data_IF_449721547023
#
_entry.id   IF_449721547023
#
_cell.length_a   1.000
_cell.length_b   1.000
_cell.length_c   1.000
_cell.angle_alpha   90.00
_cell.angle_beta   90.00
_cell.angle_gamma   90.00
#
_symmetry.space_group_name_H-M   'P 1'
#
loop_
_entity.id
_entity.type
_entity.pdbx_description
1 polymer ?
#
# COMPACT_ATOMS: atom_id res chain seq x y z
N UNK A 1 2.06 9.23 -10.83
CA UNK A 1 2.35 8.04 -10.44
C UNK A 1 1.84 7.50 -9.03
N UNK A 2 1.45 6.46 -9.36
CA UNK A 2 0.65 5.89 -7.83
C UNK A 2 1.63 5.03 -7.47
N UNK A 3 1.58 4.51 -5.64
CA UNK A 3 2.94 3.67 -5.11
C UNK A 3 1.39 3.48 -3.95
N UNK A 4 1.26 2.15 -4.09
CA UNK A 4 0.71 1.72 -2.94
C UNK A 4 1.35 0.97 -2.08
N UNK A 5 2.16 1.32 -0.71
CA UNK A 5 2.56 0.44 0.12
C UNK A 5 1.79 -0.14 0.85
N UNK A 6 2.01 -1.79 0.94
CA UNK A 6 1.25 -2.59 1.60
C UNK A 6 2.10 -2.89 3.53
N UNK A 7 1.96 -2.13 4.12
CA UNK A 7 2.43 -2.27 5.12
C UNK A 7 2.14 -3.51 6.27
N UNK A 8 1.37 -3.90 6.02
CA UNK A 8 0.69 -5.01 6.72
C UNK A 8 1.55 -5.80 7.78
N UNK A 9 2.44 -6.45 7.20
CA UNK A 9 3.64 -6.86 8.14
C UNK A 9 4.51 -5.81 8.88
N UNK A 10 4.23 -4.74 9.18
CA UNK A 10 4.95 -3.79 9.75
C UNK A 10 3.87 -3.84 10.83
N UNK A 11 2.46 -3.46 10.66
CA UNK A 11 1.68 -3.42 11.96
C UNK A 11 1.31 -4.73 12.72
N UNK A 12 1.69 -5.95 12.09
CA UNK A 12 1.78 -7.07 12.77
C UNK A 12 2.09 -6.73 13.79
N UNK A 13 3.76 -6.34 14.04
CA UNK A 13 4.37 -6.84 14.55
C UNK A 13 4.41 -5.65 15.76
N UNK A 14 4.53 -5.87 16.70
CA UNK A 14 4.34 -5.30 18.17
C UNK A 14 3.02 -4.27 18.52
N UNK A 15 2.47 -3.93 17.14
CA UNK A 15 1.30 -2.71 17.42
C UNK A 15 1.83 -1.61 16.95
N UNK A 16 2.78 -1.44 16.33
CA UNK A 16 3.48 -0.03 15.78
C UNK A 16 4.14 -0.14 15.07
N UNK A 17 3.90 0.76 14.31
CA UNK A 17 5.05 1.06 12.62
C UNK A 17 6.10 1.38 13.40
N UNK A 18 7.49 0.81 12.09
CA UNK A 18 8.61 0.58 12.06
C UNK A 18 9.14 2.01 11.79
N UNK A 19 9.94 2.96 12.60
CA UNK A 19 10.36 4.43 12.45
C UNK A 19 10.72 4.37 11.19
N UNK A 20 11.18 3.72 10.54
CA UNK A 20 11.91 3.50 9.22
C UNK A 20 10.64 3.78 7.97
N UNK A 21 9.85 3.24 8.37
CA UNK A 21 8.83 2.95 7.37
C UNK A 21 7.97 4.65 7.55
N UNK A 22 7.35 4.57 8.62
CA UNK A 22 6.73 6.20 8.97
C UNK A 22 7.63 7.03 8.00
N UNK A 23 9.32 7.28 7.97
CA UNK A 23 9.75 8.25 7.70
C UNK A 23 9.26 8.10 6.03
N UNK A 24 9.96 6.64 5.38
CA UNK A 24 9.98 6.42 3.84
C UNK A 24 8.15 7.37 3.64
N UNK A 25 7.30 6.77 4.45
CA UNK A 25 5.65 7.24 3.76
C UNK A 25 5.72 8.99 4.03
N UNK A 26 6.32 9.48 4.68
CA UNK A 26 6.35 10.75 4.44
C UNK A 26 7.17 11.43 3.36
N UNK A 27 7.81 10.79 2.83
CA UNK A 27 8.95 11.38 2.16
C UNK A 27 8.16 11.18 0.76
N UNK A 28 7.52 9.53 0.45
CA UNK A 28 6.83 9.54 -0.82
C UNK A 28 5.45 10.32 -0.93
N UNK A 29 5.30 10.66 0.30
CA UNK A 29 3.90 11.72 0.46
C UNK A 29 3.93 13.23 -0.34
N UNK A 30 5.15 13.61 -0.50
CA UNK A 30 5.39 14.43 -1.08
C UNK A 30 5.32 14.26 -2.80
N UNK A 31 6.05 13.14 -2.83
CA UNK A 31 6.33 13.10 -4.78
C UNK A 31 5.01 11.95 -5.23
N UNK A 32 4.41 11.54 -4.86
CA UNK A 32 3.06 10.59 -5.45
C UNK A 32 1.95 10.25 -4.11
N UNK A 33 0.92 10.06 -4.63
CA UNK A 33 -0.37 9.68 -4.37
C UNK A 33 -0.25 7.99 -3.35
N UNK A 34 -0.66 8.13 -2.10
CA UNK A 34 -0.16 6.62 -1.82
C UNK A 34 -1.67 6.32 -1.09
N UNK A 35 -2.00 5.35 -1.33
CA UNK A 35 -3.14 4.11 -1.07
C UNK A 35 -2.67 2.62 -0.14
N UNK A 36 -3.63 2.89 0.79
CA UNK A 36 -3.27 1.36 1.78
C UNK A 36 -4.67 0.78 1.10
N UNK A 37 -4.50 -0.48 0.89
CA UNK A 37 -5.43 -1.67 0.74
C UNK A 37 -4.83 -2.79 1.61
N UNK A 38 -5.45 -3.39 2.25
CA UNK A 38 -5.14 -4.21 3.58
C UNK A 38 -6.79 -5.05 3.99
N UNK A 39 -6.52 -6.27 4.12
CA UNK A 39 -6.89 -7.29 4.35
C UNK A 39 -7.11 -6.96 6.09
N UNK A 40 -7.56 -6.52 6.46
CA UNK A 40 -7.61 -6.48 8.26
C UNK A 40 -8.95 -6.53 8.58
N UNK A 41 -9.37 -6.47 9.88
CA UNK A 41 -10.42 -6.03 10.89
C UNK A 41 -10.81 -4.85 11.10
N UNK A 42 -12.23 -4.47 11.78
CA UNK A 42 -12.97 -3.20 12.00
C UNK A 42 -12.48 -2.60 12.64
N UNK A 43 -11.41 -2.91 13.32
CA UNK A 43 -10.98 -1.71 14.63
C UNK A 43 -9.62 -1.18 13.52
N UNK A 44 -9.15 -1.54 12.29
CA UNK A 44 -7.80 -1.03 12.28
C UNK A 44 -7.91 0.27 11.68
N UNK A 45 -8.68 0.50 11.28
CA UNK A 45 -8.93 2.39 10.83
C UNK A 45 -8.74 2.84 12.21
N UNK A 46 -9.06 2.36 13.56
CA UNK A 46 -8.40 3.43 14.73
C UNK A 46 -7.48 3.07 14.99
N UNK A 47 -6.74 1.80 14.64
CA UNK A 47 -5.69 2.03 14.77
C UNK A 47 -4.57 2.81 14.42
N UNK A 48 -4.76 3.01 12.97
CA UNK A 48 -4.03 3.75 12.50
C UNK A 48 -4.01 5.45 12.51
N UNK A 49 -5.11 5.84 13.31
CA UNK A 49 -5.59 7.01 14.03
C UNK A 49 -5.02 7.23 14.98
N UNK A 50 -4.41 6.48 15.76
CA UNK A 50 -3.91 6.86 16.85
C UNK A 50 -2.45 6.01 16.52
N UNK A 51 -1.74 5.44 15.58
CA UNK A 51 -0.90 5.95 14.75
C UNK A 51 -0.28 6.84 14.26
N UNK A 52 -1.21 7.82 13.79
CA UNK A 52 -1.05 8.85 13.27
C UNK A 52 -0.64 8.83 11.73
N UNK A 53 -1.16 7.86 11.25
CA UNK A 53 -0.58 7.21 10.13
C UNK A 53 -1.26 7.19 9.17
N UNK A 54 -3.12 7.92 8.95
CA UNK A 54 -3.85 8.06 8.51
C UNK A 54 -3.90 9.16 7.66
N UNK A 55 -2.94 10.16 7.66
CA UNK A 55 -2.49 11.26 6.83
C UNK A 55 -1.62 10.70 6.07
N UNK A 56 -0.86 10.23 5.72
CA UNK A 56 0.23 9.49 4.84
C UNK A 56 -0.70 9.16 3.58
N UNK A 57 -2.12 8.43 3.76
CA UNK A 57 -2.78 8.31 2.40
C UNK A 57 -4.09 8.79 1.85
N UNK A 58 -3.89 9.19 0.92
CA UNK A 58 -4.99 9.61 0.02
C UNK A 58 -6.20 8.38 0.20
N UNK A 59 -6.04 7.12 -0.06
CA UNK A 59 -7.22 6.05 0.51
C UNK A 59 -6.49 5.43 1.50
N UNK A 60 -7.55 5.15 2.22
CA UNK A 60 -7.57 4.20 2.54
C UNK A 60 -9.07 2.50 2.59
N UNK A 61 -8.63 1.38 2.00
CA UNK A 61 -9.43 0.53 1.90
C UNK A 61 -9.18 -0.60 2.92
N UNK A 62 -10.18 -0.78 3.63
CA UNK A 62 -9.83 -1.93 4.60
C UNK A 62 -10.79 -3.33 3.99
N UNK A 63 -10.38 -4.31 3.51
CA UNK A 63 -11.69 -5.17 2.96
C UNK A 63 -12.76 -5.71 3.15
N UNK A 64 -12.63 -5.41 4.91
CA UNK A 64 -13.81 -5.77 5.68
C UNK A 64 -14.99 -5.26 5.33
N UNK A 65 -14.41 -3.49 5.47
CA UNK A 65 -15.20 -2.31 4.88
C UNK A 65 -15.89 -2.70 3.52
N UNK A 66 -15.35 -2.88 2.81
CA UNK A 66 -15.42 -3.08 0.92
C UNK A 66 -15.94 -4.62 0.44
N UNK A 67 -15.63 -5.24 1.41
CA UNK A 67 -16.35 -6.71 1.29
C UNK A 67 -15.42 -7.57 0.12
N UNK A 68 -14.33 -7.40 -0.15
CA UNK A 68 -13.72 -7.85 -1.16
C UNK A 68 -12.66 -7.93 -0.72
N UNK A 69 -11.32 -9.02 -1.02
CA UNK A 69 -10.43 -9.18 -0.32
C UNK A 69 -9.88 -9.37 -1.40
N UNK A 70 -7.93 -8.96 -1.32
CA UNK A 70 -6.66 -9.29 -1.85
C UNK A 70 -6.84 -10.75 -2.24
N UNK A 71 -6.83 -11.57 -3.07
CA UNK A 71 -6.23 -10.79 -4.34
C UNK A 71 -7.38 -10.99 -5.23
N UNK A 72 -8.50 -10.51 -4.92
CA UNK A 72 -9.90 -10.56 -6.32
C UNK A 72 -9.75 -9.08 -6.52
N UNK A 73 -9.73 -9.27 -7.96
CA UNK A 73 -9.64 -8.06 -8.57
C UNK A 73 -10.51 -7.40 -8.54
N UNK A 74 -11.81 -7.00 -7.75
CA UNK A 74 -12.51 -5.91 -7.44
C UNK A 74 -12.14 -5.26 -6.23
N UNK A 75 -11.04 -5.61 -5.41
CA UNK A 75 -10.62 -4.88 -4.14
C UNK A 75 -9.52 -4.28 -5.37
N UNK A 76 -9.03 -4.33 -5.85
CA UNK A 76 -7.20 -3.51 -6.32
C UNK A 76 -8.16 -2.90 -7.52
N UNK A 77 -9.51 -2.78 -8.05
CA UNK A 77 -10.19 -2.24 -8.89
C UNK A 77 -10.70 -0.85 -8.13
N UNK A 78 -11.79 -1.36 -6.85
CA UNK A 78 -11.73 -0.16 -6.37
C UNK A 78 -10.87 0.93 -6.10
N UNK A 79 -9.79 0.13 -5.41
CA UNK A 79 -8.25 1.31 -5.12
C UNK A 79 -8.35 2.56 -6.08
N UNK A 80 -8.12 1.75 -7.11
CA UNK A 80 -8.10 2.44 -8.67
C UNK A 80 -8.95 3.51 -8.32
N UNK A 81 -9.76 3.50 -8.63
CA UNK A 81 -11.04 3.81 -8.88
C UNK A 81 -11.21 5.27 -7.67
N UNK A 82 -10.66 4.61 -6.43
CA UNK A 82 -10.73 5.84 -5.36
C UNK A 82 -9.98 7.06 -5.63
N UNK A 83 -8.44 6.16 -6.25
CA UNK A 83 -7.25 6.98 -5.99
C UNK A 83 -7.44 7.98 -7.92
N UNK A 84 -8.32 7.62 -8.50
CA UNK A 84 -8.41 7.93 -9.67
C UNK A 84 -7.21 7.79 -10.81
N UNK A 85 -6.78 6.69 -10.76
CA UNK A 85 -5.23 6.18 -11.40
C UNK A 85 -5.94 5.30 -11.94
N UNK A 86 -5.13 4.99 -13.26
CA UNK A 86 -5.02 3.98 -14.24
C UNK A 86 -4.16 2.30 -13.61
N UNK A 87 -4.53 1.49 -13.66
CA UNK A 87 -3.38 0.37 -13.35
C UNK A 87 -1.83 0.69 -13.69
N UNK A 88 -1.75 0.83 -14.56
CA UNK A 88 -0.37 0.98 -15.65
C UNK A 88 0.73 1.82 -14.92
N UNK A 89 -0.31 2.74 -14.24
CA UNK A 89 0.20 4.05 -13.61
C UNK A 89 0.46 4.15 -11.89
N UNK A 90 0.09 2.78 -11.30
CA UNK A 90 0.37 2.54 -10.20
C UNK A 90 1.16 1.06 -9.49
N UNK A 91 1.83 1.37 -8.77
CA UNK A 91 2.84 0.29 -8.14
C UNK A 91 2.40 -0.40 -6.62
N UNK A 92 1.93 -1.29 -7.33
CA UNK A 92 1.72 -2.16 -5.82
C UNK A 92 2.72 -2.87 -4.82
N UNK A 93 2.21 -2.75 -3.61
CA UNK A 93 3.25 -3.21 -2.84
C UNK A 93 3.14 -4.30 -2.03
N UNK A 94 3.51 -5.44 -1.79
CA UNK A 94 2.87 -6.01 -0.56
C UNK A 94 3.76 -7.70 -0.76
N UNK A 95 4.24 -7.92 0.87
CA UNK A 95 4.24 -9.29 0.92
C UNK A 95 4.00 -10.70 0.65
N UNK A 96 3.06 -10.39 -0.07
CA UNK A 96 2.29 -12.13 -0.34
C UNK A 96 2.19 -11.55 -1.62
N UNK A 97 3.01 -12.87 -2.30
CA UNK A 97 3.06 -13.04 -3.38
C UNK A 97 1.62 -13.55 -4.39
N UNK A 98 0.75 -14.03 -3.79
CA UNK A 98 -0.75 -14.26 -4.26
C UNK A 98 -0.88 -12.74 -4.76
N UNK A 99 -0.89 -11.84 -3.66
CA UNK A 99 -1.21 -10.36 -3.64
C UNK A 99 -0.46 -9.70 -5.02
N UNK A 100 0.47 -10.27 -4.64
CA UNK A 100 1.25 -9.38 -6.18
C UNK A 100 0.87 -9.84 -7.36
N UNK A 101 0.64 -11.02 -7.41
CA UNK A 101 0.05 -11.57 -9.01
C UNK A 101 -1.16 -11.28 -9.17
N UNK A 102 -2.20 -10.81 -8.31
CA UNK A 102 -3.49 -9.62 -8.28
C UNK A 102 -3.52 -8.94 -9.50
N UNK A 103 -2.17 -8.10 -8.84
CA UNK A 103 -2.28 -6.68 -8.59
C UNK A 103 -1.80 -6.92 -10.33
N UNK A 104 -0.74 -7.80 -10.50
CA UNK A 104 -0.34 -7.53 -12.17
C UNK A 104 -1.41 -8.04 -13.26
N UNK A 105 -2.38 -9.21 -11.98
CA UNK A 105 -3.28 -9.82 -13.69
C UNK A 105 -4.35 -8.36 -13.35
N UNK A 106 -4.66 -7.36 -13.04
CA UNK A 106 -5.57 -6.26 -13.35
C UNK A 106 -4.33 -5.35 -14.09
N UNK A 107 -3.30 -5.06 -14.59
CA UNK A 107 -2.70 -4.34 -14.95
C UNK A 107 -1.75 -3.52 -14.29
N UNK A 108 -1.74 -3.38 -12.82
CA UNK A 108 -0.90 -2.93 -12.31
C UNK A 108 0.64 -3.59 -12.34
N UNK A 109 1.45 -2.41 -12.03
CA UNK A 109 3.26 -2.87 -11.73
C UNK A 109 3.13 -3.11 -9.98
N UNK A 110 3.77 -4.38 -10.15
CA UNK A 110 3.75 -4.58 -9.01
C UNK A 110 5.42 -5.33 -8.41
N UNK A 111 5.24 -5.21 -6.99
CA UNK A 111 6.61 -5.17 -6.16
C UNK A 111 6.31 -6.10 -4.92
N UNK A 112 6.57 -7.19 -4.98
CA UNK A 112 6.95 -8.08 -4.08
C UNK A 112 7.94 -7.56 -2.82
N UNK A 113 7.11 -7.20 -1.55
CA UNK A 113 8.44 -6.93 -0.41
C UNK A 113 8.87 -7.46 0.09
N UNK A 114 10.07 -7.07 0.55
CA UNK A 114 11.34 -8.32 1.36
C UNK A 114 12.17 -7.41 2.29
N UNK A 115 12.18 -6.21 1.73
CA UNK A 115 13.04 -5.61 2.97
C UNK A 115 12.66 -3.95 2.19
N UNK A 116 12.59 -3.06 3.08
CA UNK A 116 13.35 -1.62 2.70
C UNK A 116 13.51 -1.30 2.21
N UNK A 117 15.43 -1.89 2.28
CA UNK A 117 16.21 -1.74 1.19
C UNK A 117 16.14 -1.89 -0.45
N UNK A 118 15.42 -3.19 -0.15
CA UNK A 118 15.12 -3.30 -1.46
C UNK A 118 13.99 -2.53 -2.33
N UNK A 119 12.97 -2.12 -1.15
CA UNK A 119 11.63 -1.29 -1.76
C UNK A 119 12.31 0.00 -2.26
N UNK A 120 13.56 0.68 -1.58
CA UNK A 120 13.83 1.78 -1.89
C UNK A 120 14.99 1.53 -3.37
N UNK A 121 15.56 0.69 -3.05
CA UNK A 121 15.84 0.46 -4.45
C UNK A 121 14.66 0.48 -5.93
N UNK A 122 14.17 -0.24 -6.10
CA UNK A 122 12.83 -0.21 -6.83
C UNK A 122 11.98 0.97 -7.04
N UNK A 123 11.88 1.50 -5.49
CA UNK A 123 11.42 3.35 -6.28
C UNK A 123 12.63 4.01 -6.85
N UNK A 124 13.74 3.70 -6.27
CA UNK A 124 14.80 4.56 -7.18
C UNK A 124 15.19 4.47 -8.52
N UNK A 125 14.86 3.18 -8.92
CA UNK A 125 14.76 2.53 -10.41
C UNK A 125 13.76 3.49 -11.04
N UNK A 126 12.32 3.60 -10.22
CA UNK A 126 11.50 4.60 -11.04
C UNK A 126 11.86 6.09 -10.72
N UNK A 127 12.55 6.57 -10.30
CA UNK A 127 12.82 7.98 -10.27
C UNK A 127 11.96 8.28 -9.20
N UNK A 128 11.73 7.53 -8.16
CA UNK A 128 11.05 7.82 -6.64
C UNK A 128 11.95 8.12 -5.56
N UNK A 129 12.77 9.20 -5.35
CA UNK A 129 14.15 9.25 -4.17
C UNK A 129 13.35 9.30 -2.89
N UNK A 130 13.62 8.60 -2.07
CA UNK A 130 13.64 8.19 -1.07
C UNK A 130 14.54 8.36 0.18
#
# INVERSE_FOLDING_TARGET
QVIWPIVDQFFAFEGRIDPGMRDLLGKLQNQVKLGLLTNNHDDFERYLSEQGLERYFDFVGNTCRLKVAKPDPAAYLLALKALNVQPDACLFVDDLERNVQGALDVGMRAFHFTSKKELVAELNSLKIFV
#
